data_IF_967362685722
#
_entry.id   IF_967362685722
#
_cell.length_a   1.000
_cell.length_b   1.000
_cell.length_c   1.000
_cell.angle_alpha   90.00
_cell.angle_beta   90.00
_cell.angle_gamma   90.00
#
_symmetry.space_group_name_H-M   'P 1'
#
loop_
_entity.id
_entity.type
_entity.pdbx_description
1 polymer ?
#
# COMPACT_ATOMS: atom_id res chain seq x y z
N UNK A 1 -53.54 45.96 49.48
CA UNK A 1 -53.62 45.62 48.31
C UNK A 1 -51.78 45.63 47.98
N UNK A 2 -51.44 44.03 48.19
CA UNK A 2 -49.90 43.95 48.35
C UNK A 2 -50.12 43.20 46.58
N UNK A 3 -49.09 44.16 45.60
CA UNK A 3 -48.41 43.43 44.88
C UNK A 3 -47.34 43.63 44.91
N UNK A 4 -46.48 42.11 44.64
CA UNK A 4 -45.46 41.72 44.72
C UNK A 4 -45.11 41.92 42.79
N UNK A 5 -43.95 42.62 42.72
CA UNK A 5 -43.07 42.70 41.16
C UNK A 5 -41.70 41.89 41.44
N UNK A 6 -41.73 40.50 41.15
CA UNK A 6 -40.28 40.18 41.14
C UNK A 6 -39.36 40.45 39.85
N UNK A 7 -38.53 40.87 39.76
CA UNK A 7 -37.52 41.21 37.78
C UNK A 7 -36.72 40.04 38.98
N UNK A 8 -37.04 38.99 38.06
CA UNK A 8 -36.20 37.94 37.42
C UNK A 8 -34.48 38.54 36.20
N UNK A 9 -33.91 38.76 36.45
CA UNK A 9 -32.41 39.42 36.21
C UNK A 9 -31.58 37.65 35.90
N UNK A 10 -32.10 37.51 34.39
CA UNK A 10 -31.05 35.92 34.47
C UNK A 10 -29.74 36.50 33.80
N UNK A 11 -28.60 36.46 35.11
CA UNK A 11 -27.31 36.80 34.79
C UNK A 11 -26.50 35.59 34.06
N UNK A 12 -26.67 35.38 32.55
CA UNK A 12 -25.64 34.80 31.96
C UNK A 12 -24.44 34.41 32.76
N UNK A 13 -24.16 33.82 33.30
CA UNK A 13 -22.39 33.35 33.91
C UNK A 13 -21.79 32.87 32.64
N UNK A 14 -21.17 33.56 32.23
CA UNK A 14 -20.02 32.78 31.43
C UNK A 14 -19.52 32.33 31.84
N UNK A 15 -19.51 31.20 31.86
CA UNK A 15 -18.30 29.87 32.26
C UNK A 15 -17.05 30.20 31.58
N UNK A 16 -16.28 30.35 32.91
CA UNK A 16 -14.76 30.37 32.34
C UNK A 16 -14.85 29.06 31.62
N UNK A 17 -13.94 29.39 30.00
CA UNK A 17 -13.54 28.55 29.37
C UNK A 17 -12.07 28.07 30.55
N UNK A 18 -12.71 26.71 30.51
CA UNK A 18 -10.86 25.73 31.33
C UNK A 18 -9.76 26.36 30.57
N UNK A 19 -9.12 27.06 30.85
CA UNK A 19 -7.94 26.43 29.99
C UNK A 19 -7.56 25.17 29.71
N UNK A 20 -7.43 24.66 28.23
CA UNK A 20 -6.72 23.43 28.11
C UNK A 20 -5.75 23.25 28.84
N UNK A 21 -5.53 21.81 29.27
CA UNK A 21 -4.69 21.36 29.85
C UNK A 21 -3.73 21.79 28.77
N UNK A 22 -2.29 22.84 28.88
CA UNK A 22 -0.58 23.05 28.39
C UNK A 22 0.15 21.84 28.63
N UNK A 23 -0.30 21.02 27.51
CA UNK A 23 0.47 19.76 27.38
C UNK A 23 1.74 20.20 27.17
N UNK A 24 2.86 19.50 28.41
CA UNK A 24 4.19 20.02 28.06
C UNK A 24 4.16 18.91 27.13
N UNK A 25 4.28 18.96 26.06
CA UNK A 25 4.57 18.35 24.59
C UNK A 25 6.26 18.23 24.74
N UNK A 26 6.81 16.92 25.25
CA UNK A 26 8.07 16.90 25.35
C UNK A 26 8.53 16.94 23.87
N UNK A 27 9.43 17.67 23.63
CA UNK A 27 9.95 17.92 22.46
C UNK A 27 10.46 17.05 21.53
N UNK A 28 10.21 16.43 20.61
CA UNK A 28 10.38 15.27 19.43
C UNK A 28 12.14 14.99 19.69
N UNK A 29 12.48 14.43 19.57
CA UNK A 29 13.58 13.45 19.55
C UNK A 29 14.53 13.98 18.08
N UNK A 30 15.71 14.94 18.77
CA UNK A 30 16.63 16.06 17.69
C UNK A 30 16.80 14.80 16.71
N UNK A 31 16.59 15.25 15.35
CA UNK A 31 17.32 13.85 14.14
C UNK A 31 18.56 14.92 13.86
N UNK A 32 19.63 13.83 14.06
CA UNK A 32 21.11 14.60 14.03
C UNK A 32 21.20 15.22 12.48
N UNK A 33 22.19 16.11 12.54
CA UNK A 33 22.64 16.65 10.80
C UNK A 33 23.51 15.03 10.27
N UNK A 34 23.59 14.98 9.09
CA UNK A 34 24.35 14.16 8.22
C UNK A 34 24.68 15.13 6.85
N UNK A 35 25.28 16.06 6.98
CA UNK A 35 25.09 17.01 5.74
C UNK A 35 25.71 15.91 4.67
N UNK A 36 24.75 16.53 3.73
CA UNK A 36 25.59 15.97 1.87
C UNK A 36 25.40 16.93 0.61
N UNK A 37 26.66 17.21 0.34
CA UNK A 37 26.52 17.89 -0.95
C UNK A 37 26.11 17.86 -1.93
N UNK A 38 24.84 18.03 -2.38
CA UNK A 38 24.41 18.04 -3.38
C UNK A 38 24.79 18.47 -4.51
N UNK A 39 25.85 18.06 -5.62
CA UNK A 39 26.53 18.80 -7.36
C UNK A 39 25.47 18.88 -8.19
N UNK A 40 25.78 19.93 -8.97
CA UNK A 40 24.63 20.65 -10.16
C UNK A 40 25.48 21.82 -9.90
N UNK A 41 24.98 22.59 -11.10
CA UNK A 41 25.32 23.77 -11.71
C UNK A 41 25.18 25.10 -10.34
N UNK A 42 24.58 24.73 -9.50
CA UNK A 42 24.83 25.56 -8.46
C UNK A 42 24.33 24.15 -6.77
N UNK A 43 25.65 24.31 -6.49
CA UNK A 43 26.00 23.38 -5.47
C UNK A 43 25.14 23.53 -4.44
N UNK A 44 24.51 22.47 -3.56
CA UNK A 44 23.84 22.94 -2.48
C UNK A 44 23.80 21.84 -1.53
N UNK A 45 24.13 22.50 0.03
CA UNK A 45 24.10 21.49 1.11
C UNK A 45 23.03 21.17 1.55
N UNK A 46 22.32 19.82 1.87
CA UNK A 46 21.53 19.16 1.92
C UNK A 46 21.94 18.85 3.93
N UNK A 47 21.43 19.36 4.95
CA UNK A 47 21.78 19.06 6.17
C UNK A 47 21.38 17.62 6.59
N UNK A 48 20.79 17.01 6.18
CA UNK A 48 20.43 15.58 6.51
C UNK A 48 20.19 14.81 5.11
N UNK A 49 21.05 15.04 3.70
CA UNK A 49 21.39 13.98 2.54
C UNK A 49 21.68 13.00 3.24
N UNK A 50 22.86 12.74 4.17
CA UNK A 50 22.97 11.97 4.58
C UNK A 50 22.38 10.84 4.90
N UNK A 51 21.01 10.93 5.53
CA UNK A 51 20.54 9.99 5.83
C UNK A 51 20.10 8.90 4.87
N UNK A 52 20.07 8.82 3.93
CA UNK A 52 19.29 8.26 2.26
C UNK A 52 20.08 6.92 2.64
N UNK A 53 19.21 6.08 2.73
CA UNK A 53 19.85 4.58 2.70
C UNK A 53 18.99 3.78 2.00
N UNK A 54 19.49 3.90 0.69
CA UNK A 54 18.63 3.10 -0.37
C UNK A 54 18.42 0.80 -0.01
N UNK A 55 19.12 1.18 0.71
CA UNK A 55 19.36 -0.26 1.29
C UNK A 55 18.29 -0.61 2.38
N UNK A 56 17.57 0.46 3.07
CA UNK A 56 16.98 0.61 4.44
C UNK A 56 17.33 -0.68 5.35
N UNK A 57 18.19 -0.24 5.38
CA UNK A 57 19.10 -1.14 6.59
C UNK A 57 19.83 -0.82 7.36
N UNK A 58 20.50 0.58 7.60
CA UNK A 58 21.02 0.89 7.99
C UNK A 58 20.78 1.04 9.73
N UNK A 59 21.25 0.43 10.72
CA UNK A 59 20.57 0.13 11.99
C UNK A 59 20.64 1.69 12.59
N UNK A 60 21.64 2.68 12.66
CA UNK A 60 21.21 3.90 13.07
C UNK A 60 20.27 4.70 12.50
N UNK A 61 20.11 4.60 11.38
CA UNK A 61 18.43 5.49 10.97
C UNK A 61 17.43 4.63 11.13
N UNK A 62 17.63 3.42 11.14
CA UNK A 62 16.29 2.64 11.74
C UNK A 62 16.40 2.64 13.08
N UNK A 63 17.16 2.84 13.91
CA UNK A 63 16.94 3.13 15.39
C UNK A 63 16.60 4.55 15.82
N UNK A 64 17.33 5.34 14.90
CA UNK A 64 16.41 7.37 15.05
C UNK A 64 15.12 7.01 14.77
N UNK A 65 14.59 6.62 13.38
CA UNK A 65 13.18 6.13 12.88
C UNK A 65 12.59 5.00 13.87
N UNK A 66 12.60 4.83 14.82
CA UNK A 66 12.29 3.85 15.95
C UNK A 66 11.93 4.63 16.98
N UNK A 67 12.86 5.46 17.69
CA UNK A 67 12.44 6.66 18.25
C UNK A 67 11.37 7.56 17.73
N UNK A 68 11.78 8.25 16.83
CA UNK A 68 10.35 8.79 15.95
C UNK A 68 9.07 8.25 16.03
N UNK A 69 9.02 6.92 15.62
CA UNK A 69 7.90 6.19 15.94
C UNK A 69 7.41 6.17 17.13
N UNK A 70 8.44 5.82 18.26
CA UNK A 70 7.66 5.90 19.54
C UNK A 70 7.41 7.42 20.54
N UNK A 71 8.29 8.33 20.30
CA UNK A 71 7.69 9.96 20.79
C UNK A 71 6.38 10.25 19.80
N UNK A 72 6.26 9.44 18.63
CA UNK A 72 4.44 9.87 17.77
C UNK A 72 3.87 9.17 18.67
N UNK A 73 3.66 7.58 18.54
CA UNK A 73 2.88 6.71 19.32
C UNK A 73 2.72 7.35 20.81
N UNK A 74 3.40 8.01 21.60
CA UNK A 74 3.19 8.75 22.43
C UNK A 74 2.15 9.91 23.04
N UNK A 75 3.03 10.81 21.82
CA UNK A 75 1.65 11.64 21.67
C UNK A 75 0.43 11.88 20.91
N UNK A 76 0.37 10.79 20.27
CA UNK A 76 -1.18 10.22 20.09
C UNK A 76 -1.75 9.39 20.63
N UNK A 77 -1.03 8.64 21.56
CA UNK A 77 -2.03 8.27 22.43
C UNK A 77 -3.43 8.27 23.43
N UNK A 78 -3.24 9.44 23.29
CA UNK A 78 -4.66 10.64 24.10
C UNK A 78 -5.70 9.82 23.03
N UNK A 79 -5.39 9.82 21.65
CA UNK A 79 -6.46 10.15 20.66
C UNK A 79 -7.27 8.77 20.17
N UNK A 80 -6.84 7.50 20.95
CA UNK A 80 -7.20 6.13 20.47
C UNK A 80 -8.02 6.37 20.70
N UNK A 81 -9.07 6.41 21.65
CA UNK A 81 -10.53 6.39 21.62
C UNK A 81 -11.07 7.17 20.02
N UNK A 82 -10.37 8.34 19.77
CA UNK A 82 -11.13 8.94 18.53
C UNK A 82 -10.34 8.18 16.87
N UNK A 83 -9.26 7.05 17.09
CA UNK A 83 -9.07 6.13 15.90
C UNK A 83 -9.68 5.51 16.01
N UNK A 84 -10.32 4.79 16.88
CA UNK A 84 -11.06 3.82 17.21
C UNK A 84 -12.13 3.87 16.75
N UNK A 85 -13.37 4.82 16.98
CA UNK A 85 -14.57 5.38 16.09
C UNK A 85 -14.24 5.35 15.14
N UNK A 86 -12.67 6.03 14.04
CA UNK A 86 -13.01 6.47 12.94
C UNK A 86 -12.92 5.25 12.23
N UNK A 87 -12.23 4.39 12.82
CA UNK A 87 -11.62 2.75 12.48
C UNK A 87 -13.20 2.00 12.13
N UNK A 88 -13.58 2.05 13.33
CA UNK A 88 -15.26 1.49 13.09
C UNK A 88 -16.21 1.89 12.04
N UNK A 89 -15.82 3.71 12.26
CA UNK A 89 -16.76 3.67 11.27
C UNK A 89 -16.35 3.64 9.63
N UNK A 90 -15.43 3.35 9.53
CA UNK A 90 -14.77 3.32 7.98
C UNK A 90 -14.65 1.65 7.11
N UNK A 91 -14.78 0.63 8.33
CA UNK A 91 -14.99 -0.66 8.48
C UNK A 91 -16.41 -0.58 8.46
N UNK A 92 -17.62 0.08 9.07
CA UNK A 92 -19.15 -0.10 8.65
C UNK A 92 -19.44 0.88 7.35
N UNK A 93 -18.68 1.34 7.22
CA UNK A 93 -19.16 1.78 5.22
C UNK A 93 -18.97 0.86 4.40
N UNK A 94 -20.16 0.95 3.43
CA UNK A 94 -19.65 -0.22 2.17
C UNK A 94 -18.60 0.44 1.47
N UNK A 95 -17.54 -0.37 1.32
CA UNK A 95 -16.55 0.20 0.32
C UNK A 95 -16.98 0.73 -0.91
N UNK A 96 -16.96 1.58 -1.20
CA UNK A 96 -16.69 2.01 -2.78
C UNK A 96 -17.85 0.85 -3.74
N UNK A 97 -17.67 1.24 -5.32
CA UNK A 97 -18.62 0.32 -5.74
C UNK A 97 -17.79 -1.29 -5.52
N UNK A 98 -18.83 -2.24 -5.57
CA UNK A 98 -18.28 -3.51 -5.01
C UNK A 98 -17.23 -3.94 -6.29
N UNK A 99 -15.79 -4.67 -6.08
CA UNK A 99 -15.35 -5.07 -7.08
C UNK A 99 -15.89 -6.30 -7.64
N UNK A 100 -16.25 -6.04 -8.67
CA UNK A 100 -17.06 -6.96 -9.72
C UNK A 100 -16.68 -8.50 -9.35
N UNK A 101 -17.48 -9.50 -8.84
CA UNK A 101 -17.25 -10.80 -8.97
C UNK A 101 -16.93 -11.58 -10.53
N UNK A 102 -15.88 -11.01 -11.16
CA UNK A 102 -15.75 -10.90 -12.33
C UNK A 102 -15.24 -12.01 -12.68
N UNK A 103 -15.56 -13.16 -13.17
CA UNK A 103 -14.58 -14.52 -13.91
C UNK A 103 -14.23 -13.18 -15.39
N UNK A 104 -12.66 -13.89 -15.33
CA UNK A 104 -12.44 -13.90 -16.58
C UNK A 104 -12.84 -15.18 -17.31
N UNK A 105 -13.58 -14.62 -18.77
CA UNK A 105 -13.87 -15.60 -19.47
C UNK A 105 -12.64 -15.82 -20.62
N UNK A 106 -12.10 -17.02 -20.69
CA UNK A 106 -11.09 -17.42 -21.54
C UNK A 106 -10.60 -18.72 -21.70
N UNK A 107 -9.94 -19.04 -22.78
CA UNK A 107 -9.59 -20.77 -23.01
C UNK A 107 -10.51 -22.01 -23.05
N UNK A 108 -12.02 -21.28 -23.30
CA UNK A 108 -13.26 -22.37 -22.75
C UNK A 108 -13.32 -22.77 -21.41
N UNK A 109 -13.01 -21.70 -20.51
CA UNK A 109 -13.10 -21.54 -19.44
C UNK A 109 -12.96 -20.04 -18.24
N UNK A 110 -13.82 -20.18 -17.11
CA UNK A 110 -14.03 -19.33 -16.20
C UNK A 110 -12.72 -19.08 -15.00
N UNK A 111 -12.38 -18.03 -15.19
CA UNK A 111 -11.29 -17.96 -13.52
C UNK A 111 -11.27 -16.49 -12.97
N UNK A 112 -10.89 -17.09 -11.76
CA UNK A 112 -10.37 -15.94 -10.85
C UNK A 112 -9.45 -15.62 -9.86
N UNK A 113 -8.92 -14.70 -9.59
CA UNK A 113 -7.43 -14.29 -9.11
C UNK A 113 -7.96 -13.97 -7.80
N UNK A 114 -7.52 -14.42 -6.61
CA UNK A 114 -7.90 -14.11 -5.15
C UNK A 114 -6.81 -12.77 -4.62
N UNK A 115 -6.84 -12.32 -4.26
CA UNK A 115 -5.72 -10.92 -3.35
C UNK A 115 -4.66 -11.79 -3.21
N UNK A 116 -5.01 -12.70 -2.68
CA UNK A 116 -4.03 -14.05 -1.99
C UNK A 116 -2.67 -14.67 -3.17
N UNK A 117 -3.09 -14.24 -4.67
CA UNK A 117 -2.67 -15.42 -5.29
C UNK A 117 -2.99 -16.35 -5.93
N UNK A 118 -4.34 -17.11 -5.51
CA UNK A 118 -4.47 -18.12 -5.44
C UNK A 118 -5.24 -17.99 -6.60
N UNK A 119 -5.54 -19.00 -7.60
CA UNK A 119 -6.34 -19.04 -9.14
C UNK A 119 -7.25 -19.98 -9.13
N UNK A 120 -8.90 -19.69 -9.20
CA UNK A 120 -9.36 -20.54 -9.13
C UNK A 120 -10.29 -20.75 -10.72
N UNK A 121 -10.56 -22.15 -11.11
CA UNK A 121 -10.85 -22.44 -12.42
C UNK A 121 -12.46 -22.90 -12.25
N UNK A 122 -13.30 -22.56 -13.14
CA UNK A 122 -14.79 -23.70 -13.37
C UNK A 122 -14.86 -23.29 -15.09
N UNK A 123 -15.35 -24.50 -15.30
CA UNK A 123 -16.12 -24.66 -16.95
C UNK A 123 -16.95 -23.28 -17.22
N UNK A 124 -18.42 -23.74 -16.67
CA UNK A 124 -19.11 -22.49 -16.58
C UNK A 124 -19.88 -22.09 -15.26
N UNK A 125 -20.39 -21.04 -15.81
CA UNK A 125 -21.38 -20.64 -14.39
C UNK A 125 -21.89 -21.58 -13.30
N UNK A 126 -22.47 -22.81 -13.54
CA UNK A 126 -22.74 -23.47 -12.75
C UNK A 126 -21.96 -24.75 -12.07
N UNK A 127 -20.94 -24.70 -12.57
CA UNK A 127 -19.94 -25.57 -12.30
C UNK A 127 -19.19 -25.34 -10.82
N UNK A 128 -18.28 -26.21 -9.73
CA UNK A 128 -17.83 -25.59 -8.74
C UNK A 128 -16.76 -25.40 -9.22
N UNK A 129 -16.13 -24.48 -8.68
CA UNK A 129 -14.45 -23.66 -8.65
C UNK A 129 -13.52 -24.53 -8.05
N UNK A 130 -12.71 -25.38 -9.30
CA UNK A 130 -11.68 -26.15 -8.78
C UNK A 130 -10.41 -24.73 -8.82
N UNK A 131 -9.76 -25.09 -7.47
CA UNK A 131 -7.94 -24.55 -7.27
C UNK A 131 -6.84 -24.96 -8.54
N UNK A 132 -6.55 -24.06 -8.94
CA UNK A 132 -5.61 -24.45 -9.90
C UNK A 132 -4.12 -23.61 -9.07
N UNK A 133 -4.32 -22.57 -8.53
CA UNK A 133 -2.64 -22.06 -7.63
C UNK A 133 -3.09 -22.31 -6.25
N UNK A 134 -2.11 -22.76 -5.59
CA UNK A 134 -2.04 -22.04 -4.53
C UNK A 134 -1.98 -20.65 -3.59
N UNK A 135 -2.45 -20.15 -2.47
CA UNK A 135 -2.10 -18.93 -2.12
C UNK A 135 -0.33 -18.74 -2.04
N UNK A 136 -0.50 -17.49 -2.97
CA UNK A 136 1.10 -17.31 -2.76
C UNK A 136 1.66 -16.08 -1.66
N UNK A 137 0.66 -15.68 -1.21
CA UNK A 137 0.96 -14.67 0.06
C UNK A 137 1.57 -15.18 1.05
N UNK A 138 2.62 -14.83 1.75
CA UNK A 138 3.09 -15.32 2.80
C UNK A 138 2.53 -15.15 3.73
N UNK A 139 2.15 -15.98 4.90
CA UNK A 139 1.84 -16.10 6.40
C UNK A 139 2.25 -14.84 7.14
N UNK A 140 3.18 -14.14 7.06
CA UNK A 140 3.39 -12.77 7.68
C UNK A 140 4.24 -11.59 6.54
N UNK A 141 4.12 -10.60 6.97
CA UNK A 141 4.32 -9.88 5.65
C UNK A 141 3.67 -8.74 5.01
N UNK A 142 4.07 -7.80 4.05
CA UNK A 142 3.59 -7.33 2.84
C UNK A 142 3.22 -8.18 1.61
N UNK A 143 2.34 -8.17 1.03
CA UNK A 143 2.15 -8.98 -0.49
C UNK A 143 0.75 -8.26 -0.76
N UNK A 144 1.48 -7.89 -2.55
CA UNK A 144 0.47 -7.53 -3.19
C UNK A 144 0.62 -8.20 -4.85
N UNK A 145 -0.41 -8.23 -5.23
CA UNK A 145 -0.96 -8.83 -6.53
C UNK A 145 -1.46 -7.44 -7.23
N UNK A 146 -0.29 -7.20 -8.13
CA UNK A 146 -1.05 -5.79 -8.96
C UNK A 146 -1.95 -6.44 -10.18
N UNK A 147 -1.41 -6.94 -11.03
CA UNK A 147 -1.83 -7.49 -12.06
C UNK A 147 -1.95 -9.52 -12.44
N UNK A 148 -2.38 -9.66 -13.18
CA UNK A 148 -2.61 -11.56 -13.63
C UNK A 148 -3.15 -11.56 -15.37
N UNK A 149 -1.99 -12.51 -15.54
CA UNK A 149 -2.40 -12.18 -17.14
C UNK A 149 -2.54 -13.69 -17.53
N UNK A 150 -3.86 -14.59 -18.03
CA UNK A 150 -3.74 -15.80 -18.74
C UNK A 150 -3.12 -15.63 -20.01
N UNK A 151 -2.52 -16.64 -20.42
CA UNK A 151 -2.31 -16.48 -22.16
C UNK A 151 -3.69 -17.06 -22.32
N UNK A 152 -3.63 -16.74 -23.57
CA UNK A 152 -4.95 -17.23 -24.81
C UNK A 152 -5.32 -18.60 -25.29
N UNK A 153 -4.12 -20.03 -24.78
CA UNK A 153 -4.52 -20.82 -24.77
C UNK A 153 -4.83 -21.90 -23.25
N UNK A 154 -4.87 -21.11 -22.24
CA UNK A 154 -4.83 -21.04 -21.06
C UNK A 154 -4.11 -22.11 -19.91
N UNK A 155 -2.62 -22.01 -20.51
CA UNK A 155 -1.67 -22.70 -19.84
C UNK A 155 -0.66 -22.37 -19.40
N UNK A 156 -0.62 -20.85 -19.67
CA UNK A 156 0.41 -19.75 -18.94
C UNK A 156 -0.50 -18.84 -18.26
N UNK A 157 0.42 -18.69 -16.91
CA UNK A 157 -0.16 -17.74 -16.26
C UNK A 157 1.13 -16.34 -15.78
N UNK A 158 0.58 -15.72 -16.24
CA UNK A 158 1.80 -14.39 -15.81
C UNK A 158 1.48 -13.72 -14.49
N UNK A 159 2.31 -13.47 -13.34
CA UNK A 159 1.94 -12.57 -11.97
C UNK A 159 2.60 -11.59 -12.25
N UNK A 160 2.37 -10.57 -11.49
CA UNK A 160 2.97 -9.11 -11.11
C UNK A 160 3.10 -9.38 -9.70
N UNK A 161 3.62 -9.30 -8.58
CA UNK A 161 3.66 -9.83 -7.53
C UNK A 161 4.57 -8.42 -6.67
N UNK A 162 4.33 -7.81 -5.58
CA UNK A 162 5.18 -7.49 -4.83
C UNK A 162 4.93 -7.93 -3.12
N UNK A 163 6.31 -8.01 -2.72
CA UNK A 163 6.70 -8.19 -1.19
C UNK A 163 6.53 -7.42 -0.17
N UNK A 164 7.30 -6.36 -0.44
CA UNK A 164 7.56 -5.06 0.29
C UNK A 164 7.36 -3.50 0.17
N UNK A 165 6.36 -3.85 -0.82
CA UNK A 165 5.31 -2.49 -1.09
C UNK A 165 6.26 -1.47 -1.50
N UNK A 166 7.15 -1.75 -2.35
CA UNK A 166 7.74 -0.22 -2.94
C UNK A 166 7.34 -0.67 -4.32
N UNK A 167 6.47 -1.18 -4.63
CA UNK A 167 5.78 -1.54 -5.58
C UNK A 167 6.77 -1.33 -7.10
N UNK A 168 7.75 -2.01 -6.91
CA UNK A 168 8.72 -2.94 -7.50
C UNK A 168 8.60 -4.76 -7.79
N UNK A 169 7.62 -4.64 -9.06
CA UNK A 169 6.82 -6.06 -9.09
C UNK A 169 7.69 -6.83 -9.45
N UNK A 170 8.15 -7.91 -9.28
CA UNK A 170 8.59 -9.43 -9.77
C UNK A 170 7.61 -9.91 -10.62
N UNK A 171 7.72 -10.13 -12.20
CA UNK A 171 6.54 -11.20 -12.79
C UNK A 171 7.11 -12.16 -12.90
N UNK A 172 5.96 -13.37 -12.18
CA UNK A 172 5.67 -14.48 -12.19
C UNK A 172 5.78 -15.21 -13.46
N UNK A 173 6.35 -16.01 -14.59
CA UNK A 173 5.49 -17.02 -15.24
C UNK A 173 5.33 -18.39 -15.33
N UNK A 174 4.35 -18.93 -15.01
CA UNK A 174 4.02 -19.89 -14.00
C UNK A 174 3.28 -21.29 -15.59
N UNK A 175 3.90 -22.21 -15.33
CA UNK A 175 3.06 -23.53 -16.08
C UNK A 175 1.71 -23.94 -15.45
N UNK A 176 0.69 -23.91 -15.88
CA UNK A 176 -0.61 -24.23 -15.06
C UNK A 176 -0.97 -25.31 -14.45
N UNK A 177 -0.17 -26.25 -15.88
CA UNK A 177 -0.52 -27.76 -15.86
C UNK A 177 0.29 -28.78 -14.75
N UNK A 178 1.97 -28.05 -14.65
CA UNK A 178 2.95 -28.88 -13.81
C UNK A 178 2.69 -27.40 -12.52
N UNK A 179 2.33 -26.39 -12.36
CA UNK A 179 2.33 -25.60 -11.34
C UNK A 179 4.36 -24.32 -11.03
N UNK A 180 5.04 -24.73 -11.95
CA UNK A 180 6.20 -24.53 -11.92
C UNK A 180 6.44 -23.58 -12.57
N UNK A 181 7.40 -22.58 -11.90
CA UNK A 181 7.86 -21.17 -12.33
C UNK A 181 9.09 -20.99 -13.67
N UNK A 182 8.50 -21.23 -14.68
CA UNK A 182 9.21 -20.91 -16.23
C UNK A 182 9.97 -20.28 -16.11
N UNK A 183 9.91 -18.61 -15.52
CA UNK A 183 10.47 -17.41 -15.44
C UNK A 183 10.68 -16.50 -14.47
N UNK A 184 11.01 -15.61 -14.13
CA UNK A 184 10.90 -14.28 -13.01
C UNK A 184 12.13 -13.25 -13.45
N UNK A 185 11.24 -12.23 -14.10
CA UNK A 185 11.73 -10.62 -14.31
C UNK A 185 11.25 -10.20 -12.96
N UNK A 186 12.23 -10.00 -12.51
CA UNK A 186 12.32 -8.58 -11.49
C UNK A 186 12.44 -7.00 -12.35
N UNK A 187 12.23 -6.31 -11.29
CA UNK A 187 12.14 -4.80 -11.40
C UNK A 187 11.09 -4.18 -12.44
N UNK A 188 10.08 -4.52 -12.20
CA UNK A 188 8.87 -4.30 -13.21
C UNK A 188 7.63 -3.25 -12.69
N UNK A 189 7.11 -2.40 -13.63
CA UNK A 189 5.90 -2.16 -13.64
C UNK A 189 5.09 -3.32 -13.10
N UNK A 190 3.68 -3.11 -12.34
CA UNK A 190 2.47 -3.96 -12.11
C UNK A 190 2.28 -4.46 -13.63
N UNK A 191 1.86 -3.85 -14.43
CA UNK A 191 0.71 -4.12 -15.84
C UNK A 191 1.56 -5.09 -16.59
N UNK A 192 0.52 -5.76 -17.27
CA UNK A 192 0.51 -7.15 -17.91
C UNK A 192 -0.15 -7.32 -19.02
N UNK A 193 0.45 -7.54 -20.42
CA UNK A 193 -0.07 -7.83 -21.83
C UNK A 193 0.63 -9.24 -22.35
N UNK A 194 -0.35 -9.90 -22.61
CA UNK A 194 0.43 -11.25 -23.32
C UNK A 194 0.51 -10.55 -24.73
N UNK A 195 1.15 -10.83 -25.92
CA UNK A 195 1.37 -10.56 -27.19
C UNK A 195 0.82 -11.58 -28.04
N UNK A 196 0.03 -11.31 -29.24
CA UNK A 196 -1.01 -12.14 -29.92
C UNK A 196 0.08 -12.60 -31.21
N UNK A 197 1.25 -12.27 -31.19
CA UNK A 197 2.01 -12.63 -32.79
C UNK A 197 2.89 -14.12 -32.49
N UNK A 198 2.21 -14.53 -33.49
CA UNK A 198 2.37 -16.18 -33.76
C UNK A 198 4.28 -16.52 -33.60
N UNK A 199 5.06 -15.54 -33.37
CA UNK A 199 6.75 -15.90 -33.41
C UNK A 199 7.02 -15.22 -31.88
N UNK A 200 6.73 -16.84 -30.69
CA UNK A 200 6.86 -16.79 -29.51
C UNK A 200 6.05 -16.02 -28.46
N UNK A 201 5.04 -16.33 -28.00
CA UNK A 201 4.73 -15.53 -26.83
C UNK A 201 5.50 -14.62 -25.89
N UNK A 202 5.91 -13.49 -26.10
CA UNK A 202 6.56 -13.00 -25.68
C UNK A 202 5.69 -11.86 -24.23
N UNK A 203 5.77 -11.96 -23.30
CA UNK A 203 5.52 -11.22 -22.04
C UNK A 203 6.39 -9.59 -21.87
N UNK A 204 5.00 -8.81 -22.03
CA UNK A 204 6.00 -7.13 -22.14
C UNK A 204 5.35 -6.67 -20.88
N UNK A 205 6.24 -6.52 -20.09
CA UNK A 205 6.27 -5.29 -18.82
C UNK A 205 6.81 -4.66 -18.54
N UNK A 206 6.47 -2.95 -19.10
CA UNK A 206 7.07 -2.19 -18.77
C UNK A 206 8.24 -1.49 -17.44
N UNK A 207 9.27 -1.01 -17.70
CA UNK A 207 10.29 -1.04 -17.16
C UNK A 207 10.11 1.01 -17.16
N UNK A 208 9.60 1.29 -16.33
CA UNK A 208 9.99 2.56 -16.02
C UNK A 208 11.65 3.07 -15.94
N UNK A 209 11.95 3.44 -16.53
CA UNK A 209 13.57 3.97 -16.42
C UNK A 209 13.05 5.49 -16.63
N UNK A 210 13.22 6.11 -15.68
CA UNK A 210 13.63 7.74 -15.14
C UNK A 210 15.38 7.56 -15.80
N UNK A 211 15.38 7.46 -17.32
CA UNK A 211 16.65 7.81 -17.96
C UNK A 211 16.28 9.80 -18.48
N UNK A 212 17.35 10.30 -17.92
CA UNK A 212 17.55 11.49 -18.09
C UNK A 212 18.39 11.56 -19.72
N UNK A 213 17.97 12.16 -20.80
CA UNK A 213 18.63 11.92 -21.66
C UNK A 213 19.95 13.10 -21.32
N UNK A 214 21.14 12.64 -21.70
CA UNK A 214 21.97 13.60 -21.78
C UNK A 214 22.88 14.04 -23.24
N UNK A 215 22.56 15.18 -23.46
CA UNK A 215 22.89 15.54 -24.81
C UNK A 215 23.97 16.42 -24.39
N UNK A 216 25.14 15.90 -25.12
CA UNK A 216 26.00 16.56 -25.35
C UNK A 216 27.24 16.04 -26.17
#
# INVERSE_FOLDING_TARGET
MHSLLILASLLATLAPASPLPEATLEAAPLIPERPQLMKGEIARLDPYGGWRDDSRQDPVLLTLLREQNRWTEQQLAGQAPLVQRLQTEWQGRERGEPVPDDWLSQAGSQWRMEADGSLWQRSDANDAPRKRLAPRQPAEGYYELAAWALHPDGQLLALAEDRRGDRDYRITLLDLASGETLASLPHRAGDLLWSLVDILPHLSASRHRRGIPITG
#
